data_IF_908126200777
#
_entry.id   IF_908126200777
#
_cell.length_a   1.000
_cell.length_b   1.000
_cell.length_c   1.000
_cell.angle_alpha   90.00
_cell.angle_beta   90.00
_cell.angle_gamma   90.00
#
_symmetry.space_group_name_H-M   'P 1'
#
loop_
_entity.id
_entity.type
_entity.pdbx_description
1 polymer ?
#
# COMPACT_ATOMS: atom_id res chain seq x y z
N UNK A 1 -2.31 30.79 -11.71
CA UNK A 1 -1.55 30.22 -11.12
C UNK A 1 -2.12 28.97 -10.97
N UNK A 2 -1.63 27.69 -11.92
CA UNK A 2 -2.35 26.47 -12.22
C UNK A 2 -2.13 25.61 -10.85
N UNK A 3 -3.50 25.72 -10.02
CA UNK A 3 -3.00 25.04 -8.63
C UNK A 3 -2.73 23.35 -9.13
N UNK A 4 -1.75 22.91 -8.69
CA UNK A 4 -0.90 21.98 -8.98
C UNK A 4 -1.65 21.12 -7.82
N UNK A 5 -2.10 19.74 -8.03
CA UNK A 5 -3.34 18.93 -7.19
C UNK A 5 -2.39 17.96 -6.27
N UNK A 6 -2.00 18.29 -5.50
CA UNK A 6 -1.16 16.88 -5.18
C UNK A 6 -1.68 15.51 -4.36
N UNK A 7 -1.55 14.37 -5.11
CA UNK A 7 -2.29 12.92 -4.75
C UNK A 7 -1.08 12.47 -3.39
N UNK A 8 -1.80 11.95 -2.62
CA UNK A 8 -1.05 11.60 -1.61
C UNK A 8 -1.30 10.02 -1.58
N UNK A 9 0.11 9.19 -1.85
CA UNK A 9 0.15 7.88 -2.02
C UNK A 9 0.89 7.63 -0.66
N UNK A 10 0.37 6.49 0.37
CA UNK A 10 0.77 5.76 1.52
C UNK A 10 1.33 5.01 1.32
N UNK A 11 2.11 3.72 1.34
CA UNK A 11 2.63 2.91 1.73
C UNK A 11 2.30 2.39 2.84
N UNK A 12 1.48 1.04 2.79
CA UNK A 12 1.71 0.39 4.47
C UNK A 12 2.03 -1.34 3.82
N UNK A 13 3.38 -1.72 4.12
CA UNK A 13 3.83 -3.04 4.69
C UNK A 13 4.67 -3.25 5.83
N UNK A 14 4.36 -4.58 6.06
CA UNK A 14 5.60 -4.92 7.16
C UNK A 14 6.71 -5.00 6.87
N UNK A 15 7.83 -4.98 8.08
CA UNK A 15 9.05 -4.09 7.77
C UNK A 15 10.17 -5.34 6.47
N UNK A 16 9.93 -6.21 6.67
CA UNK A 16 10.44 -6.98 5.66
C UNK A 16 10.47 -6.97 4.25
N UNK A 17 9.47 -6.41 3.67
CA UNK A 17 9.05 -5.98 2.15
C UNK A 17 10.22 -4.44 1.84
N UNK A 18 12.00 -4.26 1.90
CA UNK A 18 12.56 -3.93 1.45
C UNK A 18 11.97 -2.87 -0.23
N UNK A 19 12.51 -4.16 -0.89
CA UNK A 19 12.43 -4.08 -1.95
C UNK A 19 10.81 -3.30 -3.40
N UNK A 20 9.87 -3.98 -2.71
CA UNK A 20 8.85 -3.36 -3.13
C UNK A 20 8.41 -2.31 -2.47
N UNK A 21 8.80 -1.58 -1.33
CA UNK A 21 8.53 -0.52 -0.88
C UNK A 21 9.27 0.39 -1.59
N UNK A 22 10.60 0.60 -2.25
CA UNK A 22 11.55 1.25 -2.82
C UNK A 22 10.70 1.35 -3.73
N UNK A 23 10.24 0.29 -5.10
CA UNK A 23 9.96 0.03 -6.10
C UNK A 23 8.51 1.49 -6.50
N UNK A 24 7.61 1.22 -5.00
CA UNK A 24 6.33 1.63 -5.57
C UNK A 24 6.78 3.34 -5.06
N UNK A 25 7.63 3.66 -4.46
CA UNK A 25 8.61 5.11 -4.68
C UNK A 25 9.37 5.36 -5.75
N UNK A 26 9.62 4.63 -6.38
CA UNK A 26 10.39 4.73 -7.68
C UNK A 26 9.14 5.05 -8.79
N UNK A 27 8.15 4.04 -8.64
CA UNK A 27 7.56 4.65 -9.96
C UNK A 27 6.93 5.75 -9.36
N UNK A 28 6.58 5.81 -8.72
CA UNK A 28 6.07 7.20 -7.93
C UNK A 28 6.34 8.36 -8.46
N UNK A 29 8.06 8.29 -8.34
CA UNK A 29 8.66 9.77 -8.89
C UNK A 29 9.18 9.15 -10.35
N UNK A 30 9.02 8.38 -10.86
CA UNK A 30 8.94 8.56 -12.67
C UNK A 30 7.81 8.78 -13.15
N UNK A 31 6.38 9.01 -12.13
CA UNK A 31 5.47 8.84 -13.10
C UNK A 31 5.14 10.55 -12.78
N UNK A 32 5.89 11.32 -11.67
CA UNK A 32 5.62 12.95 -11.61
C UNK A 32 6.36 13.57 -13.04
N UNK A 33 7.78 12.94 -13.54
CA UNK A 33 8.30 13.32 -14.47
C UNK A 33 7.44 12.98 -16.04
N UNK A 34 6.30 12.52 -15.93
CA UNK A 34 5.49 11.31 -17.25
C UNK A 34 4.79 13.37 -17.81
N UNK A 35 4.62 12.51 -18.63
CA UNK A 35 3.78 13.76 -19.46
C UNK A 35 2.55 14.32 -19.28
N UNK A 36 2.40 12.78 -18.69
CA UNK A 36 0.47 12.40 -18.24
C UNK A 36 0.47 13.87 -17.05
N UNK A 37 1.12 13.46 -15.95
CA UNK A 37 0.96 14.26 -14.80
C UNK A 37 1.44 15.35 -14.89
N UNK A 38 2.44 16.08 -16.23
CA UNK A 38 2.53 17.27 -16.10
C UNK A 38 1.48 18.17 -16.77
N UNK A 39 0.32 17.34 -17.45
CA UNK A 39 -0.54 18.00 -18.54
C UNK A 39 -1.79 17.97 -17.65
N UNK A 40 -1.83 17.04 -16.40
CA UNK A 40 -2.98 17.15 -15.60
C UNK A 40 -2.43 18.05 -14.92
N UNK A 41 -1.51 18.79 -14.56
CA UNK A 41 -1.07 19.20 -13.21
C UNK A 41 -1.31 18.75 -12.25
N UNK A 42 -0.83 17.23 -11.76
CA UNK A 42 -0.83 16.19 -11.30
C UNK A 42 0.60 16.06 -10.31
N UNK A 43 0.79 16.27 -9.11
CA UNK A 43 1.77 16.02 -8.66
C UNK A 43 1.79 14.33 -7.32
N UNK A 44 2.66 13.63 -7.42
CA UNK A 44 2.32 12.52 -6.44
C UNK A 44 3.74 12.66 -5.29
N UNK A 45 3.19 12.29 -4.07
CA UNK A 45 4.01 12.11 -2.86
C UNK A 45 3.68 10.81 -1.93
N UNK A 46 4.72 10.32 -1.85
CA UNK A 46 4.71 9.07 -1.13
C UNK A 46 5.37 9.33 0.14
N UNK A 47 4.76 8.15 0.94
CA UNK A 47 4.60 8.32 2.67
C UNK A 47 4.46 7.08 3.57
N UNK A 48 5.39 6.73 3.94
CA UNK A 48 4.74 5.62 4.94
C UNK A 48 5.05 5.44 6.76
N UNK A 49 4.93 4.70 7.23
CA UNK A 49 4.95 4.80 8.44
C UNK A 49 6.10 5.86 9.48
N UNK A 50 7.06 4.84 8.84
CA UNK A 50 8.74 4.84 8.88
C UNK A 50 9.36 6.51 8.99
N UNK A 51 8.97 7.16 7.89
CA UNK A 51 8.79 8.58 7.73
C UNK A 51 7.75 9.52 8.17
N UNK A 52 7.06 9.27 9.07
CA UNK A 52 6.58 10.30 10.08
C UNK A 52 7.28 10.09 11.20
N UNK A 53 7.86 11.03 11.70
CA UNK A 53 8.95 11.31 13.13
C UNK A 53 7.38 11.04 14.30
N UNK A 54 7.21 9.87 15.22
CA UNK A 54 6.54 9.65 15.76
C UNK A 54 6.61 10.72 16.90
N UNK A 55 5.69 11.74 16.89
CA UNK A 55 5.65 12.38 18.56
C UNK A 55 4.73 11.38 19.51
N UNK A 56 5.48 11.05 20.27
CA UNK A 56 4.93 9.75 21.42
C UNK A 56 3.88 9.61 22.20
N UNK A 57 3.36 10.99 21.66
CA UNK A 57 1.79 11.33 22.26
C UNK A 57 0.56 11.34 21.32
N UNK A 58 0.77 11.23 20.15
CA UNK A 58 -0.67 10.56 19.45
C UNK A 58 -0.12 9.22 18.23
N UNK A 59 0.02 8.20 18.41
CA UNK A 59 -0.16 7.17 17.96
C UNK A 59 -1.57 7.55 16.51
N UNK A 60 -3.00 7.78 17.07
CA UNK A 60 -3.49 8.35 16.06
C UNK A 60 -3.46 9.08 14.85
N UNK A 61 -2.42 10.23 15.27
CA UNK A 61 -2.36 11.05 14.06
C UNK A 61 -1.93 10.52 12.80
N UNK A 62 -1.06 9.22 12.67
CA UNK A 62 -1.15 8.52 11.42
C UNK A 62 -2.50 7.73 10.28
N UNK A 63 -2.58 7.44 11.50
CA UNK A 63 -4.79 6.71 10.92
C UNK A 63 -4.99 8.01 10.72
N UNK A 64 -5.12 8.45 11.21
CA UNK A 64 -5.92 9.82 11.00
C UNK A 64 -5.66 10.41 9.55
N UNK A 65 -4.05 10.85 9.16
CA UNK A 65 -3.25 11.37 7.92
C UNK A 65 -4.22 10.31 7.25
N UNK A 66 -3.80 9.07 6.95
CA UNK A 66 -3.85 7.95 6.17
C UNK A 66 -5.59 8.15 5.52
N UNK A 67 -6.74 8.32 6.71
CA UNK A 67 -7.80 8.16 6.37
C UNK A 67 -8.55 9.56 5.75
N UNK A 68 -7.62 10.78 5.99
CA UNK A 68 -8.19 12.37 6.08
C UNK A 68 -7.52 12.74 4.53
N UNK A 69 -5.85 12.67 4.39
CA UNK A 69 -5.27 13.24 3.39
C UNK A 69 -4.60 12.14 2.60
N UNK A 70 -5.07 10.94 2.84
CA UNK A 70 -4.80 10.11 1.73
C UNK A 70 -5.36 9.54 0.31
N UNK A 71 -4.93 9.67 -0.91
CA UNK A 71 -5.67 9.39 -1.67
C UNK A 71 -5.55 7.86 -2.43
N UNK A 72 -4.78 7.10 -2.20
CA UNK A 72 -3.86 5.69 -2.79
C UNK A 72 -3.38 5.45 -1.51
N UNK A 73 -3.91 4.37 -0.65
CA UNK A 73 -3.43 3.19 -0.21
C UNK A 73 -2.87 2.33 -0.55
N UNK A 74 -1.41 2.24 -1.29
CA UNK A 74 -0.70 0.75 -1.34
C UNK A 74 -0.51 -0.17 -0.49
N UNK A 75 -0.94 -1.62 -0.23
CA UNK A 75 -0.40 -2.51 1.15
C UNK A 75 0.05 -3.69 0.55
N UNK A 76 1.32 -3.86 0.75
CA UNK A 76 2.16 -4.97 0.25
C UNK A 76 2.31 -5.88 1.15
N UNK A 77 2.27 -7.38 0.91
CA UNK A 77 2.23 -8.50 1.90
C UNK A 77 2.83 -9.59 1.59
N UNK A 78 3.61 -10.29 2.01
CA UNK A 78 4.32 -11.33 1.69
C UNK A 78 2.89 -12.79 1.83
N UNK A 79 3.19 -13.72 1.69
CA UNK A 79 1.91 -14.54 1.49
C UNK A 79 2.02 -15.90 2.79
N UNK A 80 3.24 -15.65 3.50
CA UNK A 80 3.47 -16.26 4.29
C UNK A 80 4.09 -15.58 5.55
N UNK A 81 4.04 -14.72 6.45
CA UNK A 81 4.57 -14.36 7.53
C UNK A 81 6.43 -15.35 7.67
N UNK A 82 7.49 -14.74 7.51
CA UNK A 82 8.78 -15.42 8.56
C UNK A 82 8.71 -14.47 9.54
N UNK A 83 8.30 -15.27 10.88
CA UNK A 83 8.55 -14.40 12.06
C UNK A 83 10.31 -14.15 12.23
N UNK A 84 10.38 -13.74 11.64
CA UNK A 84 12.39 -13.14 11.81
C UNK A 84 12.54 -12.26 12.72
N UNK A 85 11.46 -10.99 13.22
CA UNK A 85 11.56 -10.32 14.36
C UNK A 85 10.09 -9.83 15.14
N UNK A 86 9.89 -10.33 16.23
CA UNK A 86 9.55 -9.45 17.47
C UNK A 86 8.47 -8.54 17.13
N UNK A 87 7.88 -7.86 18.44
CA UNK A 87 6.93 -6.84 18.26
C UNK A 87 6.60 -5.96 17.82
N UNK A 88 7.17 -5.45 16.91
CA UNK A 88 7.33 -4.44 15.73
C UNK A 88 6.38 -4.62 14.93
N UNK A 89 6.24 -5.55 14.36
CA UNK A 89 5.96 -6.34 12.77
C UNK A 89 3.99 -6.12 13.72
N UNK A 90 3.76 -6.53 14.07
CA UNK A 90 2.25 -7.12 15.00
C UNK A 90 2.09 -5.73 14.79
N UNK A 91 2.46 -4.34 15.82
CA UNK A 91 1.94 -2.85 16.04
C UNK A 91 1.86 -2.65 14.66
N UNK A 92 2.60 -2.28 13.20
CA UNK A 92 2.02 -2.23 11.88
C UNK A 92 0.87 -2.90 11.09
N UNK A 93 0.61 -4.33 11.57
CA UNK A 93 -0.49 -4.92 11.26
C UNK A 93 -1.39 -4.60 11.97
N UNK A 94 -1.37 -4.00 13.08
CA UNK A 94 -2.80 -3.78 13.88
C UNK A 94 -2.79 -2.19 13.93
N UNK A 95 -2.47 -1.67 13.28
CA UNK A 95 -2.60 0.03 12.38
C UNK A 95 -2.90 -0.49 11.25
N UNK A 96 -2.74 -1.12 10.23
CA UNK A 96 -3.29 -1.15 9.10
C UNK A 96 -4.65 -1.26 9.10
N UNK A 97 -5.01 -3.12 10.42
CA UNK A 97 -6.81 -3.15 10.54
C UNK A 97 -7.04 -2.12 10.89
N UNK A 98 -6.58 -1.00 11.60
CA UNK A 98 -7.30 -0.14 12.33
C UNK A 98 -7.72 0.74 11.14
N UNK A 99 -6.73 1.17 10.08
CA UNK A 99 -7.09 2.00 9.45
C UNK A 99 -8.05 1.34 7.86
N UNK A 100 -8.25 -0.14 8.15
CA UNK A 100 -8.98 -0.46 7.25
C UNK A 100 -10.15 -1.01 7.67
N UNK A 101 -10.32 -1.04 8.79
CA UNK A 101 -11.79 -0.70 9.94
C UNK A 101 -12.55 0.82 9.37
N UNK A 102 -11.31 1.41 9.42
CA UNK A 102 -12.04 3.16 9.38
C UNK A 102 -12.43 3.58 7.82
N UNK A 103 -11.82 2.66 7.01
CA UNK A 103 -11.89 2.80 5.48
C UNK A 103 -13.46 2.27 4.90
N UNK A 104 -13.43 1.00 5.69
CA UNK A 104 -14.84 0.87 5.21
C UNK A 104 -16.25 1.21 5.46
N UNK A 105 -16.36 2.31 6.54
CA UNK A 105 -17.11 3.61 6.43
C UNK A 105 -16.73 5.03 5.92
N UNK A 106 -15.58 5.31 5.17
CA UNK A 106 -15.28 6.43 4.66
C UNK A 106 -15.14 6.27 3.39
N UNK A 107 -14.71 5.20 2.58
CA UNK A 107 -14.68 4.83 1.36
C UNK A 107 -13.65 5.55 0.19
N UNK A 108 -12.89 6.31 1.25
CA UNK A 108 -11.45 6.64 1.14
C UNK A 108 -10.55 6.42 1.70
N UNK A 109 -9.10 6.24 1.39
CA UNK A 109 -8.37 6.63 0.27
C UNK A 109 -8.91 5.31 -0.36
N UNK A 110 -8.71 5.03 -2.04
CA UNK A 110 -8.88 4.08 -2.75
C UNK A 110 -7.57 3.10 -2.34
N UNK A 111 -7.85 1.82 -2.06
CA UNK A 111 -7.10 0.90 -1.52
C UNK A 111 -6.98 0.30 -2.63
N UNK A 112 -5.28 -0.65 -2.99
CA UNK A 112 -4.82 -1.46 -3.61
C UNK A 112 -3.72 -2.42 -2.79
N UNK A 113 -4.55 -3.60 -2.91
CA UNK A 113 -3.94 -4.74 -2.35
C UNK A 113 -2.28 -5.67 -3.23
N UNK A 114 -1.25 -5.97 -2.48
CA UNK A 114 -0.61 -6.80 -3.14
C UNK A 114 -0.30 -8.10 -2.62
N UNK A 115 -0.18 -9.08 -2.98
CA UNK A 115 0.41 -10.41 -2.10
C UNK A 115 1.83 -10.79 -2.80
N UNK A 116 2.98 -10.80 -2.35
CA UNK A 116 4.20 -11.48 -2.97
C UNK A 116 3.86 -12.70 -3.03
N UNK A 117 3.82 -13.44 -3.67
CA UNK A 117 3.97 -15.19 -3.63
C UNK A 117 5.54 -16.07 -4.13
N UNK A 118 5.44 -16.95 -3.95
CA UNK A 118 6.87 -17.72 -4.36
C UNK A 118 6.58 -18.56 -5.26
N UNK A 119 7.63 -19.08 -6.51
CA UNK A 119 7.54 -19.29 -7.64
C UNK A 119 7.86 -21.12 -6.72
N UNK A 120 8.44 -21.59 -6.04
CA UNK A 120 8.89 -22.87 -5.90
C UNK A 120 7.64 -23.21 -4.65
N UNK A 121 7.19 -24.62 -5.02
CA UNK A 121 7.01 -24.78 -3.90
C UNK A 121 7.27 -25.38 -1.72
N UNK A 122 7.33 -24.41 -1.03
CA UNK A 122 7.86 -24.31 -0.13
C UNK A 122 7.82 -25.69 0.88
N UNK A 123 9.24 -26.71 -0.03
CA UNK A 123 9.18 -27.73 1.24
C UNK A 123 10.08 -27.49 2.25
N UNK A 124 8.60 -26.86 3.51
CA UNK A 124 9.34 -26.62 4.83
C UNK A 124 7.97 -25.72 5.94
N UNK A 125 7.54 -25.57 5.36
CA UNK A 125 6.56 -24.74 6.32
C UNK A 125 5.40 -25.55 6.91
N UNK A 126 5.41 -26.50 7.45
CA UNK A 126 4.13 -26.50 8.58
C UNK A 126 4.78 -26.13 9.97
N UNK A 127 4.29 -24.52 10.09
CA UNK A 127 4.21 -24.59 11.50
C UNK A 127 2.78 -23.53 11.68
N UNK A 128 1.95 -24.35 12.74
CA UNK A 128 0.70 -23.95 13.35
C UNK A 128 0.11 -22.86 13.58
N UNK A 129 0.78 -21.63 12.94
CA UNK A 129 0.45 -20.33 13.44
C UNK A 129 -0.13 -20.00 12.04
N UNK A 130 -1.70 -19.58 12.42
CA UNK A 130 -2.36 -19.71 11.86
C UNK A 130 -1.83 -18.31 10.88
N UNK A 131 -1.33 -17.85 9.91
CA UNK A 131 -0.95 -16.81 9.82
C UNK A 131 -1.87 -15.61 9.28
N UNK A 132 -1.78 -14.44 10.37
CA UNK A 132 -2.65 -13.31 10.32
C UNK A 132 -2.89 -12.80 9.11
N UNK A 133 -1.60 -12.78 8.44
CA UNK A 133 -1.58 -12.47 6.45
C UNK A 133 -2.61 -13.30 5.79
N UNK A 134 -2.82 -14.20 6.05
CA UNK A 134 -3.98 -15.51 4.99
C UNK A 134 -5.16 -15.20 5.53
N UNK A 135 -5.26 -14.91 6.62
CA UNK A 135 -6.70 -14.43 7.51
C UNK A 135 -7.36 -13.04 6.87
N UNK A 136 -6.39 -12.10 6.49
CA UNK A 136 -6.22 -11.02 6.33
C UNK A 136 -6.50 -10.81 4.63
N UNK A 137 -6.16 -11.79 4.37
CA UNK A 137 -6.09 -11.78 2.45
C UNK A 137 -7.64 -12.59 2.75
N UNK A 138 -7.53 -13.81 3.07
CA UNK A 138 -8.83 -14.48 2.83
C UNK A 138 -10.79 -13.59 3.77
N UNK A 139 -10.10 -12.46 4.36
CA UNK A 139 -11.22 -12.03 4.87
C UNK A 139 -11.28 -10.54 3.70
N UNK A 140 -10.56 -10.23 3.16
CA UNK A 140 -10.00 -9.18 2.21
C UNK A 140 -11.21 -9.37 0.63
N UNK A 141 -10.73 -10.86 0.29
CA UNK A 141 -11.27 -11.58 -1.06
C UNK A 141 -12.58 -11.66 -0.45
N UNK A 142 -12.71 -12.28 0.56
CA UNK A 142 -14.50 -11.86 1.19
C UNK A 142 -15.05 -11.42 1.20
N UNK A 143 -14.87 -9.99 1.13
CA UNK A 143 -15.83 -9.19 1.10
C UNK A 143 -15.55 -8.42 -0.09
N UNK A 144 -14.90 -8.83 -1.39
CA UNK A 144 -15.17 -8.68 -2.64
C UNK A 144 -14.97 -7.06 -3.13
N UNK A 145 -14.89 -5.91 -2.73
CA UNK A 145 -15.02 -4.64 -2.66
C UNK A 145 -13.44 -4.02 -2.73
N UNK A 146 -12.41 -4.67 -2.88
CA UNK A 146 -11.13 -3.76 -2.75
C UNK A 146 -10.12 -4.67 -4.05
N UNK A 147 -9.51 -3.82 -4.27
CA UNK A 147 -8.24 -4.62 -5.42
C UNK A 147 -7.01 -5.09 -4.80
N UNK A 148 -7.16 -6.22 -5.25
CA UNK A 148 -6.38 -7.41 -4.79
C UNK A 148 -5.50 -7.90 -5.93
N UNK A 149 -4.18 -7.61 -6.19
CA UNK A 149 -3.04 -9.16 -6.89
C UNK A 149 -2.18 -9.15 -6.08
N UNK A 150 -1.96 -10.21 -7.12
CA UNK A 150 -0.55 -11.25 -6.29
C UNK A 150 0.79 -10.71 -7.68
N UNK A 151 2.00 -10.99 -7.04
CA UNK A 151 2.96 -10.74 -7.96
C UNK A 151 4.50 -11.74 -7.64
N UNK A 152 4.93 -11.77 -8.32
CA UNK A 152 6.21 -12.80 -7.39
C UNK A 152 7.46 -12.25 -7.70
N UNK A 153 7.75 -11.77 -8.97
CA UNK A 153 8.80 -10.95 -9.74
C UNK A 153 9.21 -9.35 -9.13
N UNK A 154 9.93 -8.70 -8.67
CA UNK A 154 10.05 -7.35 -8.62
C UNK A 154 9.93 -6.54 -9.74
N UNK A 155 10.14 -7.27 -10.64
CA UNK A 155 9.97 -6.39 -11.94
C UNK A 155 8.34 -6.50 -12.72
N UNK A 156 8.11 -7.72 -12.38
CA UNK A 156 6.14 -7.78 -12.35
C UNK A 156 5.68 -6.38 -11.34
N UNK A 157 6.05 -6.59 -10.62
CA UNK A 157 5.29 -5.91 -9.13
C UNK A 157 5.83 -4.24 -10.00
N UNK A 158 6.97 -3.46 -10.49
CA UNK A 158 7.22 -2.01 -10.92
C UNK A 158 6.14 -1.60 -12.06
N UNK A 159 5.88 -3.29 -12.79
CA UNK A 159 4.66 -2.29 -14.01
C UNK A 159 2.98 -2.76 -13.33
N UNK A 160 3.10 -3.69 -12.51
CA UNK A 160 1.91 -3.57 -11.72
C UNK A 160 1.20 -2.27 -11.13
N UNK A 161 2.95 -1.83 -10.65
CA UNK A 161 2.33 -0.50 -9.77
C UNK A 161 2.02 0.76 -10.44
N UNK A 162 2.71 0.91 -11.51
CA UNK A 162 3.08 1.89 -12.38
C UNK A 162 1.63 1.85 -13.23
N UNK A 163 1.30 0.66 -14.42
CA UNK A 163 -0.10 1.03 -14.48
C UNK A 163 -1.00 1.23 -13.80
N UNK A 164 -1.50 0.44 -12.54
CA UNK A 164 -2.07 0.75 -11.76
C UNK A 164 -2.51 1.94 -11.03
N UNK A 165 -1.45 3.04 -10.79
CA UNK A 165 -1.36 4.08 -10.29
C UNK A 165 -2.03 5.09 -11.62
N UNK A 166 -1.14 5.28 -12.40
CA UNK A 166 -1.50 5.95 -13.76
C UNK A 166 -2.76 5.60 -14.24
N UNK A 167 -3.66 4.44 -14.46
CA UNK A 167 -4.75 3.89 -14.27
C UNK A 167 -5.61 4.80 -13.44
N UNK A 168 -5.46 4.69 -12.51
CA UNK A 168 -6.23 5.97 -11.27
C UNK A 168 -6.68 6.87 -11.41
N UNK A 169 -5.49 7.31 -11.85
CA UNK A 169 -4.92 8.87 -11.61
C UNK A 169 -5.53 9.52 -13.40
N UNK A 170 -5.87 8.44 -14.67
CA UNK A 170 -6.43 9.02 -15.03
C UNK A 170 -8.14 9.27 -14.99
N UNK A 171 -8.46 8.20 -14.23
CA UNK A 171 -9.68 7.53 -14.22
C UNK A 171 -9.95 8.82 -13.36
N UNK A 172 -9.52 9.39 -12.52
CA UNK A 172 -9.57 10.44 -10.82
C UNK A 172 -9.83 11.95 -11.13
N UNK A 173 -8.90 11.92 -12.22
CA UNK A 173 -8.15 13.12 -12.41
C UNK A 173 -8.59 13.71 -13.83
N UNK A 174 -9.26 13.10 -15.02
CA UNK A 174 -9.90 13.09 -15.73
C UNK A 174 -10.88 14.70 -15.53
N UNK A 175 -10.84 15.94 -15.60
CA UNK A 175 -11.88 16.80 -15.30
C UNK A 175 -12.85 16.64 -16.68
N UNK A 176 -14.57 16.02 -15.88
CA UNK A 176 -15.18 16.66 -17.28
C UNK A 176 -15.34 18.60 -17.28
#
# INVERSE_FOLDING_TARGET
MDSNRILNVFIASPGDIVVERKIVREVCLGLNESELLHHLGVSIHTAMWDDVFPSPEQPQSIINRVTDECDILVCVFYKRFYPKSGRIESENLNKFLLAYDSWKSLKKPHVMFYFKGTKAPDEGAFSIEVNEVTELRDRISRENKLFTDEFSEPYEFCEKIYDHIEKWVRENTNRH
#
